data_IF_118750751084
#
_entry.id   IF_118750751084
#
_cell.length_a   1.000
_cell.length_b   1.000
_cell.length_c   1.000
_cell.angle_alpha   90.00
_cell.angle_beta   90.00
_cell.angle_gamma   90.00
#
_symmetry.space_group_name_H-M   'P 1'
#
loop_
_entity.id
_entity.type
_entity.pdbx_description
1 polymer ?
#
# COMPACT_ATOMS: atom_id res chain seq x y z
N UNK A 1 -9.17 -14.68 9.31
CA UNK A 1 -8.41 -13.38 9.31
C UNK A 1 -8.79 -12.60 10.39
N UNK A 2 -7.88 -12.32 11.54
CA UNK A 2 -7.98 -11.26 12.25
C UNK A 2 -6.75 -9.94 12.82
N UNK A 3 -7.83 -9.17 13.17
CA UNK A 3 -6.79 -8.10 13.28
C UNK A 3 -6.63 -7.68 14.34
N UNK A 4 -5.88 -7.19 15.18
CA UNK A 4 -5.17 -6.33 16.67
C UNK A 4 -4.85 -5.00 16.18
N UNK A 5 -5.61 -3.82 17.18
CA UNK A 5 -5.24 -2.42 17.48
C UNK A 5 -4.11 -2.73 18.37
N UNK A 6 -3.25 -1.86 18.44
CA UNK A 6 -1.98 -2.03 19.34
C UNK A 6 -1.73 -0.45 19.89
N UNK A 7 -1.33 -0.01 20.93
CA UNK A 7 -1.29 0.96 21.21
C UNK A 7 0.33 0.53 21.69
N UNK A 8 1.25 1.60 21.08
CA UNK A 8 2.73 2.06 21.91
C UNK A 8 1.94 3.06 23.56
N UNK A 9 2.79 1.90 24.65
CA UNK A 9 2.93 2.66 25.50
C UNK A 9 4.63 2.90 26.10
N UNK A 10 5.32 3.54 26.18
CA UNK A 10 6.48 3.35 26.61
C UNK A 10 6.83 2.75 25.15
N UNK A 11 7.66 1.53 25.75
CA UNK A 11 8.27 0.37 24.84
C UNK A 11 7.21 -0.64 24.75
N UNK A 12 6.31 -0.64 25.08
CA UNK A 12 5.54 -1.89 25.20
C UNK A 12 4.50 -1.63 24.12
N UNK A 13 4.22 -2.64 23.66
CA UNK A 13 2.94 -2.75 22.24
C UNK A 13 2.14 -3.24 23.69
N UNK A 14 0.64 -2.91 23.64
CA UNK A 14 -0.03 -3.27 24.50
C UNK A 14 -1.57 -3.52 23.41
N UNK A 15 -2.10 -4.18 23.46
CA UNK A 15 -3.74 -4.79 22.53
C UNK A 15 -4.64 -3.69 23.29
N UNK A 16 -5.50 -3.03 22.28
CA UNK A 16 -6.65 -2.27 22.58
C UNK A 16 -7.21 -2.96 21.83
N UNK A 17 -8.01 -3.47 21.24
CA UNK A 17 -9.32 -4.25 20.72
C UNK A 17 -7.70 -5.46 20.12
N UNK A 18 -8.74 -6.77 20.26
CA UNK A 18 -7.96 -8.22 19.64
C UNK A 18 -9.03 -8.97 18.29
N UNK A 19 -8.56 -9.64 18.05
CA UNK A 19 -9.54 -10.54 17.51
C UNK A 19 -10.51 -9.84 15.92
N UNK A 20 -10.05 -8.49 15.65
CA UNK A 20 -10.93 -8.01 14.74
C UNK A 20 -11.08 -8.54 13.36
N UNK A 21 -12.39 -8.73 13.06
CA UNK A 21 -12.37 -10.01 11.68
C UNK A 21 -12.03 -9.38 10.39
N UNK A 22 -11.60 -7.87 10.38
CA UNK A 22 -11.39 -7.11 9.10
C UNK A 22 -10.47 -6.76 9.07
N UNK A 23 -9.82 -6.37 7.88
CA UNK A 23 -8.66 -5.63 7.59
C UNK A 23 -8.78 -4.00 8.31
N UNK A 24 -7.58 -3.83 8.86
CA UNK A 24 -7.77 -2.30 9.74
C UNK A 24 -6.56 -1.48 8.69
N UNK A 25 -6.66 -0.33 8.52
CA UNK A 25 -5.45 0.57 8.31
C UNK A 25 -5.90 2.02 8.75
N UNK A 26 -4.88 2.65 9.25
CA UNK A 26 -4.96 4.49 9.57
C UNK A 26 -4.73 5.07 8.41
N UNK A 27 -5.38 6.10 7.76
CA UNK A 27 -4.73 7.33 6.93
C UNK A 27 -4.56 8.44 7.33
N UNK A 28 -3.32 9.07 7.01
CA UNK A 28 -3.30 11.18 7.32
C UNK A 28 -3.50 10.94 5.73
N UNK A 29 -4.87 11.45 5.96
CA UNK A 29 -5.08 12.33 4.61
C UNK A 29 -5.27 14.23 4.38
N UNK A 30 -4.81 14.19 5.52
CA UNK A 30 -4.11 15.96 5.65
C UNK A 30 -2.47 16.01 5.10
N UNK A 31 -1.88 14.75 5.36
CA UNK A 31 -0.18 14.82 4.83
C UNK A 31 0.17 15.93 6.07
N UNK A 32 -0.28 15.72 7.17
CA UNK A 32 0.32 15.99 8.73
C UNK A 32 1.33 15.26 9.49
N UNK A 33 1.60 13.85 8.76
CA UNK A 33 2.44 12.91 9.52
C UNK A 33 1.27 12.48 11.12
N UNK A 34 0.20 12.66 10.68
CA UNK A 34 -0.79 11.77 11.94
C UNK A 34 -1.97 10.97 11.60
N UNK A 35 -2.62 9.69 11.29
CA UNK A 35 -3.26 9.38 10.67
C UNK A 35 -4.44 9.59 11.34
N UNK A 36 -5.59 10.40 10.96
CA UNK A 36 -6.95 10.82 11.15
C UNK A 36 -8.08 9.59 10.89
N UNK A 37 -7.86 8.94 9.91
CA UNK A 37 -9.05 7.77 9.47
C UNK A 37 -8.29 6.67 9.47
N UNK A 38 -9.56 5.67 10.03
CA UNK A 38 -9.40 4.58 10.59
C UNK A 38 -10.22 4.12 9.48
N UNK A 39 -10.08 3.03 8.29
CA UNK A 39 -10.65 2.08 7.76
C UNK A 39 -10.53 0.74 8.44
N UNK A 40 -12.07 -0.07 8.28
CA UNK A 40 -11.98 -1.75 7.64
C UNK A 40 -12.49 -2.05 6.36
N UNK A 41 -11.85 -3.18 6.04
CA UNK A 41 -12.31 -3.66 5.15
C UNK A 41 -12.55 -5.48 4.99
N UNK A 42 -13.63 -6.17 4.85
CA UNK A 42 -14.18 -7.43 5.50
C UNK A 42 -12.65 -8.21 4.49
N UNK A 43 -12.42 -9.24 5.24
CA UNK A 43 -11.77 -10.03 4.42
C UNK A 43 -12.66 -10.94 3.55
N UNK A 44 -12.59 -11.36 2.28
CA UNK A 44 -13.42 -12.43 1.50
C UNK A 44 -12.34 -13.30 1.20
N UNK A 45 -12.63 -14.69 1.57
CA UNK A 45 -11.48 -16.01 0.46
C UNK A 45 -11.44 -16.28 -0.63
N UNK A 46 -12.48 -15.92 -1.54
CA UNK A 46 -12.27 -15.92 -2.88
C UNK A 46 -11.58 -14.76 -3.55
N UNK A 47 -11.94 -13.51 -3.07
CA UNK A 47 -11.28 -12.30 -3.56
C UNK A 47 -9.89 -11.42 -2.90
N UNK A 48 -9.81 -12.01 -1.89
CA UNK A 48 -8.87 -11.50 -0.85
C UNK A 48 -9.66 -10.31 -0.05
N UNK A 49 -9.61 -9.43 -0.68
CA UNK A 49 -10.12 -8.31 -0.21
C UNK A 49 -11.96 -8.33 -0.23
N UNK A 50 -13.00 -8.01 0.52
CA UNK A 50 -13.96 -7.78 0.30
C UNK A 50 -14.70 -6.52 -0.09
N UNK A 51 -15.95 -6.14 -0.68
CA UNK A 51 -16.62 -4.81 -1.24
C UNK A 51 -16.75 -3.94 -0.01
N UNK A 52 -16.55 -4.46 0.93
CA UNK A 52 -17.61 -3.77 2.51
C UNK A 52 -16.28 -2.75 3.02
N UNK A 53 -16.36 -1.74 2.99
CA UNK A 53 -15.38 -0.59 3.48
C UNK A 53 -16.01 0.33 4.66
N UNK A 54 -15.42 0.60 5.54
CA UNK A 54 -16.42 1.42 7.23
C UNK A 54 -15.32 2.13 7.56
N UNK A 55 -15.46 3.39 7.73
CA UNK A 55 -14.90 3.86 9.14
C UNK A 55 -15.10 3.01 10.48
N UNK A 56 -14.12 3.35 10.76
CA UNK A 56 -13.88 2.91 12.37
C UNK A 56 -13.66 3.98 13.04
N UNK A 57 -13.87 4.31 14.21
CA UNK A 57 -13.61 4.76 15.77
C UNK A 57 -13.79 3.77 16.78
N UNK A 58 -12.67 4.39 17.32
CA UNK A 58 -12.02 3.23 18.76
C UNK A 58 -13.45 3.90 19.68
N UNK A 59 -13.86 2.99 20.55
CA UNK A 59 -14.68 3.56 21.65
C UNK A 59 -14.70 2.63 22.96
N UNK A 60 -13.86 3.04 23.88
CA UNK A 60 -13.99 2.05 24.61
C UNK A 60 -12.18 0.98 24.23
N UNK A 61 -12.78 -0.13 24.56
CA UNK A 61 -11.76 -1.37 23.90
C UNK A 61 -12.08 -2.60 22.91
N UNK A 62 -13.16 -1.46 22.03
CA UNK A 62 -13.63 -1.76 20.46
C UNK A 62 -13.85 -0.68 20.00
N UNK A 63 -14.20 -1.41 18.48
CA UNK A 63 -14.82 -0.24 17.09
C UNK A 63 -16.23 -0.07 17.44
N UNK A 64 -16.60 1.22 17.22
CA UNK A 64 -18.01 1.56 16.51
C UNK A 64 -17.49 1.71 14.90
N UNK A 65 -18.57 1.86 13.93
CA UNK A 65 -18.51 1.53 12.94
C UNK A 65 -19.51 2.53 11.88
N UNK A 66 -18.67 3.28 11.08
CA UNK A 66 -20.16 4.60 10.31
C UNK A 66 -19.34 3.81 8.55
N UNK A 67 -20.35 5.08 7.64
CA UNK A 67 -20.07 5.06 6.61
C UNK A 67 -18.32 5.35 6.12
N UNK A 68 -17.57 5.21 5.22
CA UNK A 68 -16.54 5.83 5.27
C UNK A 68 -16.64 7.50 4.29
N UNK A 69 -16.35 8.27 5.20
CA UNK A 69 -16.49 9.79 4.85
C UNK A 69 -15.78 9.91 3.11
N UNK A 70 -15.28 9.07 2.33
CA UNK A 70 -15.13 9.01 0.88
C UNK A 70 -15.92 8.23 0.83
N UNK A 71 -16.14 8.38 -0.72
CA UNK A 71 -16.98 7.64 -2.03
C UNK A 71 -15.86 6.67 -2.18
N UNK A 72 -15.64 5.15 -1.88
CA UNK A 72 -14.72 3.93 -1.87
C UNK A 72 -14.87 2.78 -3.28
N UNK A 73 -14.80 2.78 -4.20
CA UNK A 73 -14.30 2.15 -5.75
C UNK A 73 -14.90 0.93 -5.36
N UNK A 74 -15.53 -0.08 -5.79
CA UNK A 74 -15.51 -1.24 -5.97
C UNK A 74 -14.52 -2.41 -6.29
N UNK A 75 -13.60 -1.80 -6.59
CA UNK A 75 -12.37 -2.31 -6.80
C UNK A 75 -11.05 -1.98 -5.98
N UNK A 76 -11.20 -1.25 -4.46
CA UNK A 76 -10.66 -1.13 -3.52
C UNK A 76 -10.25 -1.89 -2.70
N UNK A 77 -9.25 -1.95 -2.32
CA UNK A 77 -8.15 -2.62 -1.30
C UNK A 77 -7.60 -1.55 -0.30
N UNK A 78 -7.74 -2.09 1.15
CA UNK A 78 -7.48 -0.88 2.35
C UNK A 78 -5.63 -0.94 2.45
N UNK A 79 -5.13 -2.60 2.18
CA UNK A 79 -3.80 -2.30 2.55
C UNK A 79 -2.70 -2.20 1.09
N UNK A 80 -1.91 -1.26 1.58
CA UNK A 80 -1.24 -0.78 0.56
C UNK A 80 -1.89 0.08 -0.91
N UNK A 81 -2.90 1.28 -0.01
CA UNK A 81 -3.70 2.39 -0.72
C UNK A 81 -3.41 3.46 0.12
N UNK A 82 -4.11 4.66 -0.15
CA UNK A 82 -3.58 6.11 -0.10
C UNK A 82 -5.07 6.68 -0.31
N UNK A 83 -5.14 7.69 0.76
CA UNK A 83 -6.33 8.67 0.31
C UNK A 83 -5.90 9.92 0.39
N UNK A 84 -5.74 10.96 -0.20
CA UNK A 84 -5.14 12.61 -0.03
C UNK A 84 -5.77 13.06 -0.96
N UNK A 85 -5.41 14.32 -1.11
CA UNK A 85 -6.08 15.25 -2.32
C UNK A 85 -4.65 15.32 -2.93
N UNK A 86 -4.96 14.49 -4.65
CA UNK A 86 -4.08 14.27 -5.69
C UNK A 86 -3.79 15.80 -6.37
N UNK A 87 -5.00 15.97 -6.83
CA UNK A 87 -5.67 17.06 -7.77
C UNK A 87 -5.76 18.52 -7.13
N UNK A 88 -5.92 18.84 -5.93
CA UNK A 88 -5.50 19.92 -5.38
C UNK A 88 -6.80 20.47 -5.16
N UNK A 89 -7.73 19.85 -5.35
CA UNK A 89 -8.98 20.73 -5.32
C UNK A 89 -9.52 21.10 -3.77
N UNK A 90 -9.28 20.33 -2.89
CA UNK A 90 -9.34 19.79 -1.58
C UNK A 90 -10.34 18.82 -0.78
N UNK A 91 -10.46 18.05 -2.37
CA UNK A 91 -11.08 16.94 -1.99
C UNK A 91 -10.36 15.72 -1.85
N UNK A 92 -10.21 14.81 -0.74
CA UNK A 92 -9.68 13.23 -1.22
C UNK A 92 -9.55 12.85 -2.45
N UNK A 93 -8.65 11.95 -2.80
CA UNK A 93 -8.72 11.10 -3.75
C UNK A 93 -8.30 9.55 -3.25
N UNK A 94 -8.56 8.63 -3.97
CA UNK A 94 -8.57 7.27 -3.38
C UNK A 94 -7.82 6.56 -4.41
N UNK A 95 -6.11 6.39 -4.03
CA UNK A 95 -5.24 5.74 -4.82
C UNK A 95 -4.56 4.19 -4.06
N UNK A 96 -4.71 3.45 -5.10
CA UNK A 96 -4.15 2.28 -4.40
C UNK A 96 -3.59 1.47 -5.57
N UNK A 97 -2.31 0.28 -5.76
CA UNK A 97 -2.24 -0.32 -6.49
C UNK A 97 -2.62 -2.31 -6.11
N UNK A 98 -3.35 -2.42 -7.53
CA UNK A 98 -4.35 -3.94 -7.60
C UNK A 98 -3.67 -4.54 -8.93
N UNK A 99 -2.78 -5.46 -8.70
CA UNK A 99 -2.63 -6.26 -9.73
C UNK A 99 -1.61 -5.61 -11.17
N UNK A 100 -0.41 -4.95 -10.15
CA UNK A 100 0.64 -4.34 -10.40
C UNK A 100 0.31 -2.96 -11.51
N UNK A 101 -0.77 -2.22 -10.84
CA UNK A 101 -1.30 -1.00 -11.99
C UNK A 101 -1.55 -0.11 -10.65
N UNK A 102 -1.17 1.14 -10.70
CA UNK A 102 -1.91 1.90 -10.08
C UNK A 102 -3.26 2.80 -10.20
N UNK A 103 -3.90 2.80 -9.58
CA UNK A 103 -5.28 3.69 -10.00
C UNK A 103 -5.52 4.65 -9.01
N UNK A 104 -5.99 5.88 -9.48
CA UNK A 104 -6.75 6.71 -8.93
C UNK A 104 -7.97 7.31 -9.24
N UNK A 105 -8.46 7.44 -8.28
CA UNK A 105 -10.48 7.66 -8.28
C UNK A 105 -10.48 8.96 -6.97
N UNK A 106 -11.63 9.80 -8.14
CA UNK A 106 -11.98 11.03 -7.21
C UNK A 106 -13.51 10.47 -7.48
N UNK A 107 -13.68 10.02 -6.15
CA UNK A 107 -14.96 9.83 -5.71
C UNK A 107 -15.17 8.12 -6.83
N UNK A 108 -16.39 7.88 -7.27
CA UNK A 108 -16.56 6.88 -8.00
C UNK A 108 -15.52 6.79 -9.78
N UNK A 109 -15.31 8.18 -10.05
CA UNK A 109 -14.46 7.81 -11.50
C UNK A 109 -13.00 7.98 -11.15
N UNK A 110 -12.75 6.87 -11.99
CA UNK A 110 -10.96 6.43 -12.42
C UNK A 110 -10.23 7.93 -13.24
N UNK A 111 -9.94 8.67 -12.74
CA UNK A 111 -9.41 9.52 -13.15
C UNK A 111 -8.06 9.41 -14.22
N UNK A 112 -7.42 7.87 -13.23
CA UNK A 112 -6.44 7.61 -13.65
C UNK A 112 -5.77 6.31 -13.14
N UNK A 113 -5.32 5.70 -14.05
CA UNK A 113 -4.78 3.93 -14.49
C UNK A 113 -3.27 4.00 -14.94
N UNK A 114 -2.47 3.44 -14.19
CA UNK A 114 -0.98 3.38 -14.85
C UNK A 114 -0.56 2.31 -15.95
N UNK A 115 -0.17 3.24 -16.70
CA UNK A 115 0.72 2.01 -18.35
C UNK A 115 1.05 1.43 -18.03
N UNK A 116 2.40 1.19 -17.03
CA UNK A 116 3.39 0.46 -16.65
C UNK A 116 3.01 -0.19 -15.22
N UNK A 117 3.53 -1.04 -14.82
CA UNK A 117 3.66 -1.83 -13.70
C UNK A 117 4.23 -1.22 -12.78
N UNK A 118 3.14 -1.01 -11.50
CA UNK A 118 3.63 -0.64 -10.53
C UNK A 118 3.36 -1.24 -8.86
N UNK A 119 3.92 -1.18 -7.83
CA UNK A 119 4.03 -2.52 -6.90
C UNK A 119 5.09 -3.39 -7.04
N UNK A 120 4.69 -4.50 -6.85
CA UNK A 120 5.39 -6.02 -6.97
C UNK A 120 6.20 -5.64 -5.22
N UNK A 121 5.20 -5.97 -5.11
CA UNK A 121 5.99 -6.48 -3.43
C UNK A 121 6.41 -8.02 -3.07
N UNK A 122 7.14 -7.96 -2.27
CA UNK A 122 7.38 -9.76 -1.85
C UNK A 122 6.26 -10.51 -0.56
N UNK A 123 5.92 -9.73 0.09
CA UNK A 123 5.22 -9.37 0.77
C UNK A 123 3.43 -10.11 0.91
N UNK A 124 3.25 -11.28 0.70
CA UNK A 124 2.52 -12.54 0.45
C UNK A 124 2.03 -13.14 1.36
N UNK A 125 0.42 -13.80 0.98
CA UNK A 125 -0.40 -14.13 2.36
C UNK A 125 -0.93 -15.50 1.51
N UNK A 126 -0.31 -16.51 1.94
CA UNK A 126 -1.37 -17.61 1.40
C UNK A 126 -2.28 -17.84 2.74
N UNK A 127 -3.62 -18.71 1.98
CA UNK A 127 -4.29 -18.69 3.23
C UNK A 127 -5.43 -20.14 2.31
N UNK A 128 -6.23 -20.75 2.71
CA UNK A 128 -7.25 -21.46 2.94
C UNK A 128 -8.00 -21.22 2.25
N UNK A 129 -9.01 -20.83 0.54
CA UNK A 129 -10.32 -20.60 0.46
C UNK A 129 -11.55 -21.35 0.41
N UNK A 130 -11.26 -23.02 0.79
CA UNK A 130 -11.81 -23.78 1.68
C UNK A 130 -11.77 -25.19 2.36
N UNK A 131 -11.08 -23.85 3.46
CA UNK A 131 -10.38 -25.04 4.88
C UNK A 131 -10.96 -26.52 5.37
N UNK A 132 -11.96 -26.39 4.73
CA UNK A 132 -13.32 -27.27 5.48
C UNK A 132 -13.30 -28.49 3.79
N UNK A 133 -12.69 -28.36 3.04
CA UNK A 133 -13.06 -29.62 2.00
C UNK A 133 -11.43 -30.37 1.72
N UNK A 134 -11.84 -31.60 1.26
CA UNK A 134 -10.82 -33.06 1.06
C UNK A 134 -9.67 -32.17 0.19
N UNK A 135 -9.71 -31.69 -0.34
CA UNK A 135 -8.60 -31.02 -1.11
C UNK A 135 -8.44 -29.42 -1.21
N UNK A 136 -7.60 -28.59 -0.47
CA UNK A 136 -8.34 -27.36 0.13
C UNK A 136 -7.61 -26.93 -1.02
N UNK A 137 -8.16 -25.82 -1.36
CA UNK A 137 -7.79 -24.73 -2.54
C UNK A 137 -7.01 -23.97 -1.61
N UNK A 138 -5.64 -23.33 -2.11
CA UNK A 138 -4.52 -22.46 -1.46
C UNK A 138 -5.13 -21.47 -2.61
N UNK A 139 -5.03 -20.28 -1.94
CA UNK A 139 -4.78 -19.03 -2.50
C UNK A 139 -3.79 -18.12 -1.99
N UNK A 140 -3.38 -17.08 -2.90
CA UNK A 140 -2.01 -16.46 -2.17
C UNK A 140 -2.48 -14.86 -3.04
N UNK A 141 -2.46 -13.66 -2.06
CA UNK A 141 -2.76 -12.32 -1.94
C UNK A 141 -1.07 -11.18 -1.91
N UNK A 142 -0.86 -10.65 -2.61
CA UNK A 142 0.33 -9.89 -2.27
C UNK A 142 -1.07 -8.58 -1.57
N UNK A 143 0.29 -8.01 -0.13
CA UNK A 143 0.68 -6.87 -0.05
C UNK A 143 1.52 -5.70 0.11
N UNK A 144 0.46 -5.05 -1.18
CA UNK A 144 1.43 -4.10 -2.04
C UNK A 144 1.66 -2.86 -0.97
N UNK A 145 3.01 -2.39 -1.15
CA UNK A 145 3.46 -1.26 -0.06
C UNK A 145 2.79 0.20 -0.77
N UNK A 146 1.66 0.87 0.32
CA UNK A 146 1.35 2.08 0.19
C UNK A 146 1.78 2.75 -1.27
N UNK A 147 1.40 3.67 -1.87
CA UNK A 147 2.09 4.80 -2.24
C UNK A 147 2.23 6.32 -1.33
N UNK A 148 2.75 6.91 -1.31
CA UNK A 148 2.77 7.95 -0.50
C UNK A 148 2.66 9.86 -1.34
N UNK A 149 2.23 10.53 -0.59
CA UNK A 149 2.27 11.75 -1.10
C UNK A 149 2.52 12.47 -0.23
N UNK A 150 3.79 13.66 -1.59
CA UNK A 150 4.61 14.62 -0.47
C UNK A 150 4.42 15.55 -1.50
N UNK A 151 4.79 17.00 -1.38
CA UNK A 151 4.73 18.40 -2.09
C UNK A 151 6.53 18.28 -2.01
N UNK A 152 6.67 17.71 -3.28
CA UNK A 152 7.95 17.27 -3.94
C UNK A 152 9.02 18.85 -4.57
N UNK A 153 7.81 19.31 -5.29
CA UNK A 153 8.56 20.73 -5.86
C UNK A 153 8.56 21.71 -5.41
N UNK A 154 7.33 21.68 -3.96
CA UNK A 154 7.09 23.31 -3.14
C UNK A 154 5.71 24.10 -3.83
N UNK A 155 5.13 23.16 -5.07
CA UNK A 155 4.03 24.37 -5.60
C UNK A 155 2.72 24.29 -4.67
N UNK A 156 2.93 23.20 -3.10
CA UNK A 156 2.18 23.06 -2.27
C UNK A 156 0.64 22.11 -3.62
N UNK A 157 1.09 21.71 -4.14
CA UNK A 157 0.03 20.39 -4.39
C UNK A 157 1.00 19.09 -4.24
N UNK A 158 0.44 17.95 -3.40
CA UNK A 158 1.18 16.36 -3.31
C UNK A 158 1.24 15.91 -4.55
N UNK A 159 2.63 15.25 -4.90
CA UNK A 159 3.12 14.71 -5.68
C UNK A 159 3.04 12.92 -5.15
N UNK A 160 2.06 12.13 -5.69
CA UNK A 160 2.36 10.38 -5.59
C UNK A 160 3.93 9.67 -5.81
N UNK A 161 4.39 9.24 -4.35
CA UNK A 161 5.65 8.36 -4.76
C UNK A 161 4.95 7.32 -4.76
N UNK A 162 5.26 5.79 -5.86
CA UNK A 162 4.82 4.59 -5.61
C UNK A 162 6.61 3.73 -6.38
N UNK A 163 6.42 2.34 -5.41
CA UNK A 163 7.49 1.91 -5.93
C UNK A 163 6.75 0.82 -7.57
N UNK A 164 7.61 1.29 -8.03
CA UNK A 164 7.47 0.53 -9.47
C UNK A 164 8.62 -0.87 -9.77
N UNK A 165 8.20 -1.84 -10.40
CA UNK A 165 9.43 -2.52 -10.83
C UNK A 165 8.83 -3.51 -12.04
N UNK A 166 10.16 -3.81 -12.52
CA UNK A 166 9.84 -4.39 -13.66
C UNK A 166 10.29 -6.00 -12.81
N UNK A 167 9.20 -6.99 -13.46
CA UNK A 167 9.42 -8.54 -12.85
C UNK A 167 8.90 -10.02 -13.62
N UNK A 168 9.49 -10.49 -13.76
CA UNK A 168 9.74 -11.88 -14.60
C UNK A 168 9.01 -13.25 -13.89
N UNK A 169 7.73 -12.87 -14.25
CA UNK A 169 6.56 -14.05 -14.01
C UNK A 169 7.27 -15.10 -13.92
N UNK A 170 7.97 -16.09 -15.12
CA UNK A 170 8.48 -17.56 -15.08
C UNK A 170 9.36 -18.07 -14.14
N UNK A 171 10.01 -16.53 -13.06
CA UNK A 171 11.07 -17.65 -11.98
C UNK A 171 9.99 -17.60 -10.61
N UNK A 172 8.66 -18.06 -10.88
CA UNK A 172 7.56 -17.90 -9.41
C UNK A 172 7.59 -19.45 -8.79
N UNK A 173 8.25 -20.57 -9.41
CA UNK A 173 8.14 -21.56 -9.23
C UNK A 173 9.32 -21.69 -8.20
N UNK A 174 9.07 -21.26 -6.59
CA UNK A 174 10.10 -21.97 -5.58
C UNK A 174 10.99 -21.15 -5.42
N UNK A 175 10.93 -20.00 -4.90
CA UNK A 175 12.15 -19.13 -4.01
C UNK A 175 13.02 -18.52 -4.91
N UNK A 176 12.78 -17.22 -5.60
CA UNK A 176 13.66 -16.10 -5.64
C UNK A 176 12.87 -15.24 -5.98
N UNK A 177 12.85 -13.95 -5.33
CA UNK A 177 11.74 -12.82 -5.83
C UNK A 177 12.03 -12.49 -7.41
N UNK A 178 10.92 -12.47 -7.82
CA UNK A 178 10.63 -12.52 -9.64
C UNK A 178 10.92 -11.19 -10.09
N UNK A 179 12.00 -10.24 -8.90
CA UNK A 179 11.88 -8.48 -9.38
C UNK A 179 13.49 -8.70 -9.62
N UNK A 180 13.45 -7.98 -10.94
CA UNK A 180 14.43 -7.96 -11.66
C UNK A 180 14.84 -6.57 -11.29
N UNK A 181 14.25 -5.07 -11.43
CA UNK A 181 14.48 -3.70 -11.02
C UNK A 181 13.32 -3.40 -10.34
N UNK A 182 13.50 -2.21 -9.46
CA UNK A 182 12.78 -1.54 -8.83
C UNK A 182 12.98 -0.15 -8.64
N UNK A 183 12.02 0.80 -9.04
CA UNK A 183 12.41 2.33 -8.63
C UNK A 183 11.28 2.89 -8.27
N UNK A 184 11.34 4.29 -7.65
CA UNK A 184 10.51 5.11 -7.20
C UNK A 184 9.87 5.96 -8.17
N UNK A 185 8.53 5.74 -9.03
CA UNK A 185 8.00 6.39 -10.11
C UNK A 185 6.94 7.53 -9.17
N UNK A 186 7.35 8.90 -10.03
CA UNK A 186 6.54 9.95 -9.16
C UNK A 186 5.24 10.65 -10.56
N UNK A 187 4.07 10.67 -9.72
CA UNK A 187 3.05 11.31 -10.62
C UNK A 187 2.66 12.55 -9.64
N UNK A 188 2.52 13.18 -10.52
CA UNK A 188 2.02 14.78 -10.34
C UNK A 188 0.90 14.96 -11.28
N UNK A 189 -0.21 15.62 -10.84
CA UNK A 189 -1.94 16.01 -11.50
C UNK A 189 -0.97 17.30 -11.89
N UNK A 190 -1.42 17.80 -12.90
CA UNK A 190 -1.19 19.11 -13.93
C UNK A 190 -2.33 19.31 -14.73
N UNK A 191 -3.09 20.60 -15.44
CA UNK A 191 -4.21 20.57 -16.58
C UNK A 191 -4.84 19.17 -16.60
N UNK A 192 -5.34 19.04 -15.97
CA UNK A 192 -6.28 17.57 -15.74
C UNK A 192 -5.98 16.48 -16.22
N UNK A 193 -4.19 16.50 -15.83
CA UNK A 193 -3.75 14.97 -16.64
C UNK A 193 -2.53 14.83 -15.57
N UNK A 194 -2.37 13.66 -15.50
CA UNK A 194 -1.46 13.13 -14.62
C UNK A 194 -0.34 12.14 -15.43
N UNK A 195 1.01 13.39 -14.94
CA UNK A 195 2.31 13.42 -15.52
C UNK A 195 2.96 12.45 -14.86
N UNK A 196 4.20 11.80 -15.38
CA UNK A 196 4.91 11.08 -14.69
C UNK A 196 6.16 11.19 -14.69
N UNK A 197 7.15 11.15 -13.84
CA UNK A 197 8.49 10.95 -13.44
C UNK A 197 9.05 9.81 -12.52
N UNK A 198 10.31 9.81 -12.73
CA UNK A 198 11.13 8.94 -11.33
C UNK A 198 12.00 9.43 -10.49
N UNK A 199 12.30 9.00 -9.51
CA UNK A 199 13.08 9.93 -8.38
C UNK A 199 13.90 8.38 -8.38
N UNK A 200 15.25 8.99 -8.19
CA UNK A 200 17.03 8.44 -7.83
C UNK A 200 16.73 6.98 -9.11
N UNK A 201 17.78 6.74 -8.84
CA UNK A 201 17.82 5.59 -9.79
C UNK A 201 17.12 4.20 -9.77
N UNK A 202 17.26 3.34 -11.01
CA UNK A 202 16.66 1.80 -10.69
C UNK A 202 17.92 0.91 -9.92
N UNK A 203 17.05 -0.35 -8.89
CA UNK A 203 17.60 -0.61 -8.17
C UNK A 203 17.65 -2.44 -8.18
N UNK A 204 18.69 -3.31 -8.52
CA UNK A 204 18.30 -4.78 -9.02
C UNK A 204 18.27 -5.20 -7.72
N UNK A 205 17.07 -5.01 -7.20
CA UNK A 205 16.19 -5.60 -5.76
C UNK A 205 15.10 -4.80 -5.60
N UNK A 206 13.80 -5.69 -5.05
CA UNK A 206 12.74 -5.01 -4.47
C UNK A 206 12.62 -4.30 -3.40
N UNK A 207 11.98 -3.29 -3.82
CA UNK A 207 11.66 -2.39 -2.07
C UNK A 207 10.16 -2.77 -2.05
N UNK A 208 10.29 -2.82 -0.70
CA UNK A 208 9.34 -3.07 0.53
C UNK A 208 8.91 -2.22 1.73
N UNK A 209 9.56 -0.96 1.20
CA UNK A 209 8.74 0.17 2.35
C UNK A 209 9.20 1.25 1.69
N UNK A 210 7.99 2.73 1.82
CA UNK A 210 8.44 3.59 1.22
C UNK A 210 7.68 4.74 2.39
N UNK A 211 8.52 5.67 2.81
CA UNK A 211 8.33 6.85 2.87
C UNK A 211 8.89 8.33 2.27
N UNK A 212 8.37 9.58 2.85
CA UNK A 212 8.90 10.89 2.24
C UNK A 212 9.18 11.23 3.53
N UNK A 213 10.21 11.78 4.03
CA UNK A 213 10.20 13.07 4.99
C UNK A 213 11.76 13.18 5.14
N UNK A 214 11.57 15.10 5.80
CA UNK A 214 13.16 15.44 5.88
C UNK A 214 13.68 15.98 4.54
N UNK A 215 12.71 15.93 3.65
CA UNK A 215 13.44 16.61 1.86
C UNK A 215 14.12 14.84 1.56
N UNK A 216 13.99 14.07 1.97
CA UNK A 216 14.32 12.55 1.39
C UNK A 216 13.11 11.48 0.91
N UNK A 217 12.93 10.48 0.02
CA UNK A 217 12.43 9.89 0.24
C UNK A 217 13.36 8.71 0.70
N UNK A 218 12.82 8.12 1.40
CA UNK A 218 13.35 6.55 2.26
C UNK A 218 12.33 5.09 1.61
N UNK A 219 13.07 4.61 1.69
CA UNK A 219 13.02 3.27 0.62
C UNK A 219 13.58 1.92 1.67
N UNK A 220 12.60 1.07 1.73
CA UNK A 220 13.77 -0.15 2.75
C UNK A 220 13.91 -1.29 0.96
N UNK A 221 14.98 -1.49 0.71
CA UNK A 221 15.05 -2.25 0.14
C UNK A 221 15.91 -3.64 0.09
N UNK A 222 15.48 -4.50 -0.45
CA UNK A 222 15.53 -6.37 0.39
C UNK A 222 16.34 -6.88 -0.51
N UNK A 223 17.63 -7.86 -0.44
CA UNK A 223 18.60 -8.89 -1.09
C UNK A 223 17.50 -9.93 -0.88
N UNK A 224 17.06 -10.66 -1.83
CA UNK A 224 16.76 -11.92 -1.27
C UNK A 224 17.30 -12.88 -1.52
N UNK A 225 17.49 -14.17 -0.48
CA UNK A 225 18.96 -14.80 -0.31
C UNK A 225 18.29 -15.99 -1.69
N UNK A 226 18.97 -16.11 -2.94
CA UNK A 226 18.67 -17.15 -3.84
C UNK A 226 19.40 -18.53 -2.55
N UNK A 227 18.66 -19.97 -3.68
CA UNK A 227 18.64 -20.66 -2.79
C UNK A 227 20.52 -21.39 -2.80
N UNK A 228 21.22 -20.98 -3.35
CA UNK A 228 22.88 -20.91 -3.48
C UNK A 228 23.70 -19.91 -2.17
N UNK A 229 23.18 -19.19 -2.17
CA UNK A 229 23.86 -17.71 -1.66
C UNK A 229 23.85 -17.34 -0.43
N UNK A 230 22.55 -17.46 0.18
CA UNK A 230 22.57 -17.75 1.67
C UNK A 230 22.13 -16.24 2.29
N UNK A 231 22.93 -15.37 1.78
CA UNK A 231 22.54 -13.90 2.41
C UNK A 231 21.72 -13.20 2.10
N UNK A 232 20.27 -13.06 2.79
CA UNK A 232 19.67 -12.36 2.97
C UNK A 232 19.88 -10.53 3.80
N UNK A 233 19.49 -9.58 3.05
CA UNK A 233 20.23 -8.22 3.85
C UNK A 233 18.75 -7.63 3.53
N UNK A 234 18.32 -6.30 4.06
CA UNK A 234 17.71 -5.52 4.15
C UNK A 234 18.32 -3.95 4.70
N UNK A 235 18.02 -2.70 3.78
CA UNK A 235 18.70 -1.80 3.51
C UNK A 235 17.97 -0.59 3.64
N UNK A 236 17.54 0.39 4.57
CA UNK A 236 17.31 1.69 4.38
C UNK A 236 18.46 2.75 3.75
N UNK A 237 17.38 2.92 2.51
CA UNK A 237 18.18 3.64 1.31
C UNK A 237 17.52 5.32 1.52
N UNK A 238 18.37 6.08 0.96
CA UNK A 238 17.84 7.69 1.20
C UNK A 238 17.74 8.15 -0.08
N UNK A 239 16.67 9.12 -0.69
CA UNK A 239 17.04 9.62 -1.94
C UNK A 239 16.44 11.26 -1.94
N UNK A 240 17.54 12.09 -2.18
CA UNK A 240 17.20 13.30 -1.97
C UNK A 240 15.73 13.78 -2.33
N UNK A 241 14.75 14.60 -2.92
CA UNK A 241 13.84 15.07 -3.23
C UNK A 241 14.46 16.54 -3.58
N UNK A 242 14.73 16.89 -3.03
CA UNK A 242 14.72 18.61 -3.81
C UNK A 242 16.57 18.33 -4.37
#
# INVERSE_FOLDING_TARGET
>A
MSSDLLRLDGNQLIPVVRDYSNFITGFDVDVDGQSELLLSQDFNRETFYGSRVRELTLAGDGFTSSTAPVEIPRAYQVIGSLITDVTGDGAPEVVFVRNRRLYIYSGSDQIYKSSKEIGATISTITYDVDPDAQNPMVATASCEVAPVAADLDGDGINELVAIAADANVIRTVGVASAIDKSWLAVFKYSNGMIMKGTLGDKLERPLQGLTVANDQALMVATDVAGILDGNDATYVLAVPVK
#
